data_IF_517735576357
#
_entry.id   IF_517735576357
#
_cell.length_a   1.000
_cell.length_b   1.000
_cell.length_c   1.000
_cell.angle_alpha   90.00
_cell.angle_beta   90.00
_cell.angle_gamma   90.00
#
_symmetry.space_group_name_H-M   'P 1'
#
loop_
_entity.id
_entity.type
_entity.pdbx_description
1 polymer ?
#
# COMPACT_ATOMS: atom_id res chain seq x y z
N UNK A 1 16.60 -14.68 26.82
CA UNK A 1 16.95 -13.13 26.79
C UNK A 1 17.73 -12.60 25.49
N UNK A 2 17.14 -12.10 24.38
CA UNK A 2 17.56 -11.61 23.15
C UNK A 2 16.92 -10.84 22.42
N UNK A 3 16.81 -9.67 21.92
CA UNK A 3 16.06 -8.79 21.13
C UNK A 3 16.90 -8.75 19.73
N UNK A 4 16.37 -9.39 18.74
CA UNK A 4 16.78 -9.42 17.27
C UNK A 4 15.95 -8.37 16.72
N UNK A 5 16.09 -7.03 17.25
CA UNK A 5 15.27 -5.55 16.68
C UNK A 5 16.05 -4.94 14.94
N UNK A 6 15.74 -4.99 14.05
CA UNK A 6 16.35 -3.99 13.53
C UNK A 6 16.94 -4.97 11.88
N UNK A 7 16.45 -5.74 11.55
CA UNK A 7 16.03 -6.19 9.80
C UNK A 7 16.07 -5.01 8.96
N UNK A 8 15.31 -4.06 9.30
CA UNK A 8 14.57 -2.93 8.22
C UNK A 8 15.84 -2.10 7.56
N UNK A 9 16.97 -2.16 8.70
CA UNK A 9 18.07 -1.00 7.74
C UNK A 9 19.40 -2.18 6.75
N UNK A 10 18.60 -3.51 6.75
CA UNK A 10 20.07 -3.85 6.24
C UNK A 10 20.02 -4.96 5.18
N UNK A 11 18.70 -4.79 4.19
CA UNK A 11 18.38 -5.05 3.18
C UNK A 11 18.47 -4.06 1.58
N UNK A 12 17.63 -2.61 2.37
CA UNK A 12 17.60 -1.36 0.79
C UNK A 12 19.35 -0.92 0.72
N UNK A 13 20.49 -1.46 1.63
CA UNK A 13 21.45 -0.94 1.21
C UNK A 13 22.68 -2.13 0.40
N UNK A 14 21.58 -3.12 0.19
CA UNK A 14 22.05 -4.38 -0.95
C UNK A 14 22.12 -4.39 -2.34
N UNK A 15 20.83 -3.41 -2.78
CA UNK A 15 20.51 -3.74 -3.89
C UNK A 15 20.99 -2.24 -4.84
N UNK A 16 21.55 -1.08 -4.18
CA UNK A 16 22.16 0.07 -4.69
C UNK A 16 23.91 -0.37 -4.95
N UNK A 17 24.66 -1.21 -4.33
CA UNK A 17 25.75 -1.53 -4.52
C UNK A 17 26.00 -2.68 -5.62
N UNK A 18 24.84 -3.05 -5.96
CA UNK A 18 25.28 -3.94 -7.40
C UNK A 18 24.91 -3.48 -8.88
N UNK A 19 24.19 -2.39 -8.93
CA UNK A 19 23.67 -1.66 -10.26
C UNK A 19 25.01 -0.50 -10.47
N UNK A 20 25.74 -0.21 -9.91
CA UNK A 20 26.40 0.87 -10.45
C UNK A 20 28.17 0.82 -11.61
N UNK A 21 27.76 1.35 -12.37
CA UNK A 21 29.02 0.80 -13.78
C UNK A 21 30.67 1.37 -12.92
N UNK A 22 31.15 0.49 -11.72
CA UNK A 22 32.37 0.84 -11.35
C UNK A 22 32.70 -0.30 -10.39
N UNK A 23 34.28 -0.15 -10.41
CA UNK A 23 34.46 -0.80 -9.36
C UNK A 23 34.25 -0.25 -7.49
N UNK A 24 32.95 -0.60 -6.86
CA UNK A 24 32.36 0.14 -5.71
C UNK A 24 32.77 -1.46 -4.58
N UNK A 25 33.34 -0.56 -3.32
CA UNK A 25 33.16 -1.70 -2.42
C UNK A 25 32.19 -0.97 -1.01
N UNK A 26 31.33 -1.58 -1.02
CA UNK A 26 30.77 -0.80 0.00
C UNK A 26 30.85 -1.86 1.49
N UNK A 27 30.97 -0.90 2.35
CA UNK A 27 31.24 -1.22 3.60
C UNK A 27 30.08 -0.83 4.52
N UNK A 28 29.41 -2.03 5.54
CA UNK A 28 28.56 -1.29 6.40
C UNK A 28 29.24 -0.97 7.59
N UNK A 29 28.90 -0.03 7.97
CA UNK A 29 29.60 0.58 9.90
C UNK A 29 27.97 1.08 10.71
N UNK A 30 27.78 0.13 11.36
CA UNK A 30 26.49 0.91 12.61
C UNK A 30 26.78 1.62 13.38
N UNK A 31 26.28 2.51 13.98
CA UNK A 31 26.78 3.01 15.25
C UNK A 31 26.04 3.32 16.17
N UNK A 32 26.03 3.07 17.55
CA UNK A 32 25.05 3.13 18.39
C UNK A 32 25.05 4.49 19.25
N UNK A 33 23.82 5.30 18.82
CA UNK A 33 23.90 6.54 19.79
C UNK A 33 23.38 6.06 21.68
N UNK A 34 23.67 6.65 22.42
CA UNK A 34 23.30 6.76 23.80
C UNK A 34 22.18 6.86 24.30
N UNK A 35 20.75 6.92 22.71
CA UNK A 35 19.72 7.11 23.35
C UNK A 35 18.84 6.07 22.87
N UNK A 36 19.38 4.50 22.21
CA UNK A 36 19.09 3.36 21.61
C UNK A 36 18.73 3.79 19.89
N UNK A 37 18.81 4.48 19.32
CA UNK A 37 18.94 4.53 18.13
C UNK A 37 19.85 4.19 17.22
N UNK A 38 19.65 3.33 15.92
CA UNK A 38 20.51 3.53 15.02
C UNK A 38 20.90 3.97 14.16
N UNK A 39 21.44 4.79 13.98
CA UNK A 39 22.12 5.68 12.48
C UNK A 39 22.75 4.64 11.15
N UNK A 40 22.46 4.21 10.38
CA UNK A 40 22.86 3.95 9.08
C UNK A 40 23.23 4.90 7.99
N UNK A 41 24.59 4.59 7.98
CA UNK A 41 25.50 5.31 7.30
C UNK A 41 26.19 4.62 5.71
N UNK A 42 25.25 5.07 4.69
CA UNK A 42 25.78 4.63 3.15
C UNK A 42 26.80 5.42 2.98
N UNK A 43 28.21 5.06 2.63
CA UNK A 43 29.44 5.45 2.25
C UNK A 43 29.25 5.07 0.55
N UNK A 44 29.45 5.59 -0.32
CA UNK A 44 29.62 5.34 -1.64
C UNK A 44 31.01 5.88 -1.93
N UNK A 45 32.00 5.40 -2.48
CA UNK A 45 33.33 5.62 -3.20
C UNK A 45 33.44 5.46 -4.27
N UNK A 46 33.25 6.82 -5.17
CA UNK A 46 34.03 6.62 -6.38
C UNK A 46 35.16 7.40 -6.19
N UNK A 47 35.89 6.78 -7.55
CA UNK A 47 37.34 7.56 -7.43
C UNK A 47 36.96 8.75 -7.32
N UNK A 48 37.30 9.38 -6.28
CA UNK A 48 37.62 11.01 -6.27
C UNK A 48 36.70 12.31 -5.53
N UNK A 49 35.47 11.49 -5.34
CA UNK A 49 34.65 12.73 -4.79
C UNK A 49 34.19 11.82 -3.58
N UNK A 50 33.87 12.28 -2.48
CA UNK A 50 32.94 12.12 -1.29
C UNK A 50 31.64 12.54 -1.37
N UNK A 51 30.72 11.81 -2.47
CA UNK A 51 29.23 11.96 -2.18
C UNK A 51 28.55 11.43 -0.90
N UNK A 52 27.91 11.85 0.18
CA UNK A 52 27.32 11.18 1.04
C UNK A 52 26.09 11.18 0.77
N UNK A 53 25.25 10.13 0.23
CA UNK A 53 23.86 10.56 0.45
C UNK A 53 23.47 9.87 1.55
N UNK A 54 22.98 10.87 2.25
CA UNK A 54 22.01 11.42 3.81
C UNK A 54 20.59 10.96 3.26
N UNK A 55 20.10 9.74 4.80
CA UNK A 55 19.22 9.59 4.66
C UNK A 55 18.36 11.06 5.42
N UNK A 56 17.35 12.09 4.59
CA UNK A 56 17.19 12.76 4.48
C UNK A 56 15.64 13.15 5.28
N UNK A 57 14.99 12.04 5.35
CA UNK A 57 13.58 12.00 6.39
C UNK A 57 13.97 10.57 6.83
N UNK A 58 13.18 10.61 7.89
CA UNK A 58 13.16 9.10 9.18
C UNK A 58 11.40 9.32 9.58
N UNK A 59 10.50 8.23 9.82
CA UNK A 59 9.91 7.98 10.25
C UNK A 59 9.64 7.37 11.85
N UNK A 60 8.82 7.46 12.34
CA UNK A 60 8.96 6.55 14.00
C UNK A 60 7.61 6.92 14.33
N UNK A 61 7.37 5.34 14.26
CA UNK A 61 5.36 5.05 14.59
C UNK A 61 5.39 4.31 16.11
N UNK A 62 4.72 4.87 16.89
CA UNK A 62 4.14 4.84 17.69
C UNK A 62 3.30 3.78 18.22
N UNK A 63 3.48 3.27 19.17
CA UNK A 63 2.47 2.28 19.06
C UNK A 63 1.61 2.18 20.71
N UNK A 64 0.27 1.70 20.76
CA UNK A 64 -0.55 1.73 22.16
C UNK A 64 0.22 0.59 23.11
N UNK A 65 0.87 0.80 23.71
CA UNK A 65 1.29 0.35 25.12
C UNK A 65 0.48 -1.10 25.68
N UNK A 66 1.22 -2.27 25.57
CA UNK A 66 0.40 -3.57 25.61
C UNK A 66 -0.61 -3.85 24.53
N UNK A 67 0.05 -3.06 23.13
CA UNK A 67 -0.80 -4.00 21.97
C UNK A 67 0.52 -3.70 20.68
N UNK A 68 -0.32 -3.90 19.51
CA UNK A 68 0.28 -3.41 18.44
C UNK A 68 -0.32 -2.30 17.49
N UNK A 69 -1.44 -1.39 18.30
CA UNK A 69 -2.11 -0.32 17.81
C UNK A 69 -1.29 0.80 17.45
N UNK A 70 -1.44 1.29 16.29
CA UNK A 70 -0.54 2.72 16.16
C UNK A 70 -1.38 3.66 16.53
N UNK A 71 -0.42 4.86 17.16
CA UNK A 71 -1.22 5.63 17.73
C UNK A 71 -0.64 7.17 16.83
N UNK A 72 0.24 6.75 16.47
CA UNK A 72 0.75 7.71 15.97
C UNK A 72 2.02 7.96 15.01
N UNK A 73 2.64 8.84 14.21
CA UNK A 73 3.68 8.78 13.65
C UNK A 73 4.79 9.96 13.12
N UNK A 74 6.01 10.07 14.09
CA UNK A 74 6.59 11.44 13.84
C UNK A 74 7.53 11.66 12.49
N UNK A 75 7.72 12.19 11.42
CA UNK A 75 8.72 12.34 10.82
C UNK A 75 9.36 13.47 11.51
N UNK A 76 10.97 13.23 10.98
CA UNK A 76 12.12 14.31 11.42
C UNK A 76 12.06 15.03 12.65
N UNK A 77 11.54 14.30 13.82
CA UNK A 77 11.00 14.73 14.91
C UNK A 77 9.90 15.60 15.55
N UNK A 78 8.62 15.60 14.07
CA UNK A 78 7.78 16.78 14.46
C UNK A 78 6.37 15.30 14.00
N UNK A 79 5.69 15.53 15.10
CA UNK A 79 4.61 14.88 14.55
C UNK A 79 3.66 14.89 12.78
N UNK A 80 3.62 13.82 12.23
CA UNK A 80 2.78 13.99 10.88
C UNK A 80 1.21 13.62 10.94
N UNK A 81 1.40 12.32 11.49
CA UNK A 81 -0.06 11.57 11.54
C UNK A 81 -0.37 11.18 13.07
N UNK A 82 -1.83 11.06 13.37
CA UNK A 82 -2.58 11.11 14.54
C UNK A 82 -3.20 9.40 14.21
N UNK A 83 -3.43 8.54 14.89
CA UNK A 83 -4.27 7.64 15.09
C UNK A 83 -5.17 7.18 16.15
N UNK A 84 -6.66 7.17 16.15
CA UNK A 84 -7.57 6.46 16.98
C UNK A 84 -7.65 5.32 16.33
N UNK A 85 -8.74 4.15 17.62
CA UNK A 85 -8.95 2.71 17.11
C UNK A 85 -10.23 2.54 18.38
N UNK A 86 -11.06 1.93 17.48
CA UNK A 86 -12.18 1.34 18.46
C UNK A 86 -11.89 0.37 18.95
N UNK A 87 -12.79 0.03 19.99
CA UNK A 87 -12.50 -1.21 20.90
C UNK A 87 -12.24 -2.58 20.55
N UNK A 88 -12.30 -2.84 19.31
CA UNK A 88 -12.34 -3.96 18.35
C UNK A 88 -10.60 -3.96 17.72
N UNK A 89 -10.01 -2.48 17.61
CA UNK A 89 -8.86 -2.18 17.69
C UNK A 89 -8.52 -2.20 15.94
N UNK A 90 -9.85 -1.60 15.10
CA UNK A 90 -10.10 -1.01 13.79
C UNK A 90 -9.44 0.52 14.11
N UNK A 91 -8.85 0.55 12.89
CA UNK A 91 -8.87 2.17 12.69
C UNK A 91 -9.31 2.84 12.69
N UNK A 92 -10.47 4.07 13.48
CA UNK A 92 -11.48 4.60 13.66
C UNK A 92 -11.13 6.28 13.22
N UNK A 93 -10.31 6.44 13.19
CA UNK A 93 -9.70 7.92 12.87
C UNK A 93 -7.99 8.19 12.33
N UNK A 94 -7.74 8.42 11.17
CA UNK A 94 -6.28 8.96 10.70
C UNK A 94 -6.17 10.39 10.11
N UNK A 95 -5.69 11.26 11.19
CA UNK A 95 -5.48 12.57 11.38
C UNK A 95 -3.76 12.96 10.49
N UNK A 96 -3.50 13.18 9.44
CA UNK A 96 -2.71 13.87 8.40
C UNK A 96 -2.80 15.37 9.63
N UNK A 97 -1.34 15.86 9.79
CA UNK A 97 -1.01 17.42 9.89
C UNK A 97 -0.92 18.17 9.11
N UNK A 98 0.09 17.71 8.03
CA UNK A 98 0.93 18.87 6.99
C UNK A 98 0.23 18.54 5.63
N UNK A 99 -0.92 18.53 5.06
CA UNK A 99 -2.08 19.39 5.47
C UNK A 99 -2.89 18.59 6.40
N UNK A 100 -3.43 19.65 6.80
CA UNK A 100 -4.17 19.21 8.19
C UNK A 100 -5.78 18.46 7.13
N UNK A 101 -5.59 17.04 7.63
CA UNK A 101 -6.64 16.47 7.07
C UNK A 101 -6.66 14.79 8.16
N UNK A 102 -8.29 15.31 8.39
CA UNK A 102 -8.48 14.15 9.36
C UNK A 102 -9.98 13.03 8.93
N UNK A 103 -9.50 12.04 8.69
CA UNK A 103 -10.24 10.88 7.81
C UNK A 103 -10.77 10.34 9.06
N UNK A 104 -11.79 9.58 8.80
CA UNK A 104 -12.98 8.89 9.85
C UNK A 104 -13.17 7.82 9.28
N UNK A 105 -12.99 6.67 10.26
CA UNK A 105 -13.79 5.11 9.36
C UNK A 105 -14.47 4.54 10.07
N UNK A 106 -15.36 4.30 9.79
CA UNK A 106 -17.07 3.15 10.04
C UNK A 106 -16.94 2.18 10.01
N UNK A 107 -17.49 1.23 10.65
CA UNK A 107 -17.17 -0.61 10.59
C UNK A 107 -18.21 -1.07 10.63
N UNK A 108 -19.02 -1.99 9.48
CA UNK A 108 -19.75 -2.93 10.10
C UNK A 108 -19.78 -3.67 11.37
N UNK A 109 -21.15 -4.65 11.94
CA UNK A 109 -21.04 -5.40 12.94
C UNK A 109 -20.40 -6.88 12.92
N UNK A 110 -20.05 -6.87 11.32
CA UNK A 110 -18.84 -8.06 10.99
C UNK A 110 -17.01 -7.33 11.06
N UNK A 111 -17.11 -5.89 11.32
CA UNK A 111 -15.90 -5.45 11.36
C UNK A 111 -15.14 -5.08 10.05
N UNK A 112 -15.65 -5.07 8.69
CA UNK A 112 -15.47 -4.80 7.63
C UNK A 112 -15.45 -3.03 7.47
N UNK A 113 -15.24 -2.57 6.84
CA UNK A 113 -14.67 -0.98 6.52
C UNK A 113 -16.37 -0.76 5.90
N UNK A 114 -17.13 -0.20 6.65
CA UNK A 114 -18.04 0.47 6.11
C UNK A 114 -18.59 2.10 5.41
N UNK A 115 -17.52 2.76 5.89
CA UNK A 115 -18.07 4.23 5.53
C UNK A 115 -16.33 4.97 6.01
N UNK A 116 -15.64 6.20 4.72
CA UNK A 116 -15.27 7.26 4.94
C UNK A 116 -15.32 7.92 5.23
N UNK A 117 -14.71 9.18 5.76
CA UNK A 117 -15.40 10.44 5.43
C UNK A 117 -13.82 11.48 5.64
N UNK A 118 -13.52 12.74 5.01
CA UNK A 118 -12.57 13.10 4.94
C UNK A 118 -12.66 14.82 5.76
N UNK A 119 -12.55 14.93 6.71
CA UNK A 119 -12.76 16.68 7.57
C UNK A 119 -14.36 16.55 7.61
N UNK A 120 -15.06 15.10 8.06
CA UNK A 120 -16.38 14.99 8.41
C UNK A 120 -16.77 14.68 7.20
N UNK A 121 -16.67 15.11 5.88
CA UNK A 121 -17.63 15.17 4.66
C UNK A 121 -17.35 13.65 4.08
N UNK A 122 -18.34 12.99 3.62
CA UNK A 122 -18.34 11.28 3.47
C UNK A 122 -17.14 11.71 1.70
N UNK A 123 -16.28 10.51 1.98
CA UNK A 123 -15.32 10.07 0.91
C UNK A 123 -15.78 8.39 0.39
N UNK A 124 -15.85 7.91 0.94
CA UNK A 124 -16.53 6.51 0.46
C UNK A 124 -17.44 6.02 1.00
N UNK A 125 -17.89 4.44 0.44
CA UNK A 125 -19.23 4.08 1.48
C UNK A 125 -19.20 2.34 0.11
N UNK A 126 -18.97 1.50 1.51
CA UNK A 126 -18.61 0.27 1.21
C UNK A 126 -19.49 -0.75 1.58
N UNK A 127 -20.02 -2.30 0.40
CA UNK A 127 -20.83 -2.80 0.57
C UNK A 127 -20.30 -4.35 0.58
N UNK A 128 -20.64 -5.64 1.44
CA UNK A 128 -19.85 -6.53 1.02
C UNK A 128 -20.85 -7.61 0.70
N UNK A 129 -20.53 -8.84 0.28
CA UNK A 129 -21.49 -10.13 0.06
C UNK A 129 -21.37 -10.87 1.55
N UNK A 130 -21.94 -11.88 1.39
CA UNK A 130 -21.71 -12.35 2.45
C UNK A 130 -20.56 -13.70 2.65
N UNK A 131 -19.83 -13.49 1.81
CA UNK A 131 -18.29 -13.89 1.89
C UNK A 131 -17.46 -13.01 1.93
N UNK A 132 -17.70 -11.89 2.82
CA UNK A 132 -16.91 -10.56 2.71
C UNK A 132 -16.08 -10.24 1.79
N UNK A 133 -16.68 -9.95 0.56
CA UNK A 133 -16.21 -9.74 -0.54
C UNK A 133 -16.63 -8.43 -0.67
N UNK A 134 -16.04 -7.60 -1.34
CA UNK A 134 -16.68 -5.89 -1.18
C UNK A 134 -17.18 -5.67 -3.01
N UNK A 135 -18.56 -5.82 -2.52
CA UNK A 135 -19.41 -5.77 -4.16
C UNK A 135 -19.71 -4.72 -4.30
N UNK A 136 -19.93 -3.24 -3.83
CA UNK A 136 -19.92 -1.97 -4.26
C UNK A 136 -19.22 -1.18 -3.10
N UNK A 137 -18.42 -0.13 -3.80
CA UNK A 137 -17.83 0.92 -3.33
C UNK A 137 -18.67 2.60 -4.08
N UNK A 138 -18.77 3.21 -3.32
CA UNK A 138 -19.06 4.39 -3.79
C UNK A 138 -17.89 5.59 -3.51
N UNK A 139 -17.32 6.89 -4.57
CA UNK A 139 -16.66 7.71 -4.68
C UNK A 139 -17.30 8.84 -4.30
N UNK A 140 -17.34 9.38 -3.06
CA UNK A 140 -17.95 10.61 -2.80
C UNK A 140 -17.92 12.43 -4.18
N UNK A 141 -15.90 11.72 -4.25
CA UNK A 141 -15.53 13.08 -5.01
C UNK A 141 -16.21 13.43 -6.46
N UNK A 142 -16.83 12.07 -7.30
CA UNK A 142 -17.03 11.89 -8.73
C UNK A 142 -18.44 11.43 -8.78
N UNK A 143 -19.24 11.46 -7.64
CA UNK A 143 -20.45 10.86 -7.27
C UNK A 143 -20.92 9.38 -8.54
N UNK A 144 -19.67 8.74 -8.25
CA UNK A 144 -19.10 7.31 -8.98
C UNK A 144 -19.79 6.33 -7.80
N UNK A 145 -20.51 5.16 -8.40
CA UNK A 145 -20.59 3.67 -7.89
C UNK A 145 -20.37 2.75 -8.78
N UNK A 146 -19.13 1.83 -8.16
CA UNK A 146 -18.77 0.57 -9.03
C UNK A 146 -18.93 -0.34 -8.23
N UNK A 147 -19.80 -1.42 -8.67
CA UNK A 147 -20.10 -2.51 -8.51
C UNK A 147 -18.61 -3.65 -9.04
N UNK A 148 -18.51 -4.41 -8.34
CA UNK A 148 -17.33 -5.24 -7.96
C UNK A 148 -17.36 -6.92 -8.42
N UNK A 149 -17.28 -7.21 -9.41
CA UNK A 149 -17.65 -8.63 -9.81
C UNK A 149 -16.53 -9.77 -9.60
N UNK A 150 -16.69 -10.91 -8.69
CA UNK A 150 -15.41 -12.05 -8.03
C UNK A 150 -15.27 -13.00 -9.12
N UNK A 151 -14.59 -13.82 -9.47
CA UNK A 151 -14.38 -15.16 -9.40
C UNK A 151 -14.71 -15.76 -8.07
N UNK A 152 -15.06 -17.62 -8.68
CA UNK A 152 -14.88 -18.56 -7.33
C UNK A 152 -13.78 -18.62 -6.21
N UNK A 153 -12.67 -18.25 -6.75
CA UNK A 153 -11.51 -17.67 -6.00
C UNK A 153 -11.33 -16.72 -4.79
N UNK A 154 -12.55 -15.91 -5.39
CA UNK A 154 -12.19 -14.60 -4.63
C UNK A 154 -11.53 -13.43 -5.75
N UNK A 155 -11.02 -13.72 -6.57
CA UNK A 155 -10.43 -12.58 -7.34
C UNK A 155 -11.13 -11.39 -8.04
N UNK A 156 -11.47 -10.53 -7.79
CA UNK A 156 -11.89 -9.09 -9.11
C UNK A 156 -11.66 -9.34 -10.28
N UNK A 157 -12.74 -9.78 -11.16
CA UNK A 157 -12.77 -9.65 -12.76
C UNK A 157 -12.96 -8.74 -13.16
N UNK A 158 -14.38 -7.49 -12.88
CA UNK A 158 -14.76 -6.54 -13.29
C UNK A 158 -15.33 -5.38 -12.71
N UNK A 159 -14.82 -4.76 -12.96
CA UNK A 159 -16.23 -3.35 -12.43
C UNK A 159 -17.41 -3.26 -13.36
N UNK A 160 -18.39 -2.52 -13.09
CA UNK A 160 -19.50 -1.94 -13.29
C UNK A 160 -20.22 -0.94 -12.72
N UNK A 161 -19.83 0.09 -13.76
CA UNK A 161 -21.15 1.37 -13.08
C UNK A 161 -22.35 1.35 -12.44
N UNK A 162 -22.94 2.00 -11.75
CA UNK A 162 -24.40 2.19 -11.31
C UNK A 162 -25.52 2.01 -12.07
N UNK A 163 -25.43 1.63 -13.23
CA UNK A 163 -26.09 1.63 -14.52
C UNK A 163 -26.09 0.38 -14.78
N UNK A 164 -24.91 -0.57 -14.35
CA UNK A 164 -24.87 -1.78 -14.68
C UNK A 164 -23.98 -1.84 -16.02
N UNK A 165 -23.45 -0.42 -16.59
CA UNK A 165 -22.26 -0.64 -18.08
C UNK A 165 -21.21 -1.21 -17.36
N UNK A 166 -20.63 -2.04 -18.10
CA UNK A 166 -19.28 -2.37 -17.88
C UNK A 166 -18.42 -1.30 -17.64
N UNK A 167 -17.51 -0.86 -16.83
CA UNK A 167 -16.55 -0.26 -16.71
C UNK A 167 -15.09 -0.86 -16.72
N UNK A 168 -14.59 -2.00 -16.51
CA UNK A 168 -13.49 -2.17 -16.70
C UNK A 168 -13.59 -4.28 -16.53
N UNK A 169 -12.67 -4.59 -16.98
CA UNK A 169 -12.41 -6.20 -17.09
C UNK A 169 -11.06 -6.67 -17.29
N UNK A 170 -10.80 -7.55 -16.06
CA UNK A 170 -9.37 -7.85 -15.83
C UNK A 170 -9.05 -9.00 -16.06
N UNK A 171 -8.00 -9.63 -16.45
CA UNK A 171 -7.43 -10.85 -17.17
C UNK A 171 -6.32 -10.80 -16.48
N UNK A 172 -6.38 -12.07 -15.55
CA UNK A 172 -5.13 -13.04 -14.86
C UNK A 172 -5.03 -14.05 -14.91
N UNK A 173 -3.92 -14.92 -14.45
CA UNK A 173 -3.46 -16.24 -14.75
C UNK A 173 -3.13 -16.59 -13.32
N UNK A 174 -3.46 -17.56 -12.62
CA UNK A 174 -2.78 -17.93 -11.33
C UNK A 174 -3.03 -16.54 -10.52
N UNK A 175 -3.82 -16.01 -10.38
CA UNK A 175 -3.65 -14.40 -9.66
C UNK A 175 -2.71 -13.22 -10.30
N UNK A 176 -2.08 -13.86 -11.59
CA UNK A 176 -1.48 -13.16 -11.59
C UNK A 176 -1.84 -11.57 -13.41
N UNK A 177 -1.47 -10.78 -12.43
CA UNK A 177 -2.31 -9.75 -13.51
C UNK A 177 -1.87 -9.71 -15.31
N UNK A 178 -2.39 -10.29 -16.29
CA UNK A 178 -1.80 -10.41 -17.54
C UNK A 178 -2.32 -8.67 -18.09
N UNK A 179 -3.69 -8.97 -18.37
CA UNK A 179 -4.13 -7.63 -19.41
C UNK A 179 -5.13 -7.24 -18.79
N UNK A 180 -5.89 -5.76 -19.12
CA UNK A 180 -7.18 -5.19 -18.59
C UNK A 180 -8.07 -5.05 -19.83
N UNK A 181 -9.32 -5.09 -20.05
CA UNK A 181 -9.86 -4.30 -20.99
C UNK A 181 -10.54 -2.85 -20.25
N UNK A 182 -10.43 -2.08 -20.56
CA UNK A 182 -10.69 -0.61 -20.61
C UNK A 182 -12.42 -0.77 -21.29
N UNK A 183 -13.52 -0.43 -20.33
CA UNK A 183 -14.64 -0.59 -21.46
C UNK A 183 -15.71 0.83 -21.07
N UNK A 184 -14.94 1.68 -20.18
CA UNK A 184 -15.82 2.99 -19.95
C UNK A 184 -16.12 4.20 -21.39
N UNK A 185 -15.38 4.18 -22.33
CA UNK A 185 -15.27 4.87 -23.37
C UNK A 185 -16.32 4.27 -24.36
N UNK A 186 -16.39 4.82 -26.25
CA UNK A 186 -17.26 4.38 -27.04
C UNK A 186 -17.03 3.11 -26.91
N UNK A 187 -15.69 2.70 -27.27
CA UNK A 187 -15.38 1.34 -27.62
C UNK A 187 -14.14 0.67 -26.67
N UNK A 188 -14.36 -0.79 -26.01
CA UNK A 188 -13.08 -1.58 -25.20
C UNK A 188 -11.80 -1.20 -25.86
N UNK A 189 -11.01 -0.82 -24.95
CA UNK A 189 -9.38 -0.74 -25.47
C UNK A 189 -8.78 -2.13 -24.67
N UNK A 190 -8.05 -2.79 -25.02
CA UNK A 190 -7.31 -3.88 -24.35
C UNK A 190 -5.78 -3.12 -24.09
N UNK A 191 -4.96 -3.69 -22.63
CA UNK A 191 -3.54 -3.20 -22.14
C UNK A 191 -3.23 -4.41 -21.62
N UNK A 192 -1.83 -4.43 -22.10
CA UNK A 192 -1.45 -5.41 -21.52
C UNK A 192 -0.57 -5.13 -20.15
N UNK A 193 -0.95 -5.87 -19.13
CA UNK A 193 0.07 -5.47 -18.16
C UNK A 193 1.12 -6.33 -17.54
N UNK A 194 2.34 -5.57 -17.18
CA UNK A 194 3.80 -6.42 -16.89
C UNK A 194 3.87 -6.16 -15.41
N UNK A 195 4.48 -7.11 -14.89
CA UNK A 195 4.74 -7.47 -13.24
C UNK A 195 5.94 -7.38 -13.13
N UNK A 196 6.40 -6.90 -11.56
CA UNK A 196 7.61 -7.19 -10.82
C UNK A 196 7.65 -8.76 -10.62
N UNK A 197 9.04 -9.13 -10.05
CA UNK A 197 8.80 -10.66 -9.39
C UNK A 197 7.98 -10.76 -8.20
N UNK A 198 7.23 -10.18 -7.54
CA UNK A 198 6.09 -10.10 -6.53
C UNK A 198 4.76 -10.05 -7.28
N UNK A 199 4.37 -10.20 -8.19
CA UNK A 199 3.41 -9.99 -9.44
C UNK A 199 2.80 -8.83 -9.41
N UNK A 200 3.14 -7.93 -8.68
CA UNK A 200 2.69 -6.31 -8.65
C UNK A 200 2.85 -5.82 -10.11
N UNK A 201 1.65 -5.06 -10.54
CA UNK A 201 2.21 -4.42 -11.58
C UNK A 201 2.62 -3.27 -11.60
N UNK A 202 3.26 -2.75 -12.90
CA UNK A 202 4.76 -2.22 -12.72
C UNK A 202 4.78 -0.89 -14.08
N UNK A 203 3.72 -1.58 -15.24
CA UNK A 203 4.05 -1.23 -16.57
C UNK A 203 2.70 -1.67 -17.47
N UNK A 204 2.25 -0.66 -17.85
CA UNK A 204 0.84 -1.30 -19.08
C UNK A 204 1.48 -1.00 -20.26
N UNK A 205 1.17 -1.49 -21.55
CA UNK A 205 1.56 -1.14 -22.57
C UNK A 205 -0.45 -1.46 -23.45
N UNK A 206 -0.06 -0.51 -24.72
CA UNK A 206 -1.60 -0.69 -25.52
C UNK A 206 -1.29 -1.64 -26.67
N UNK A 207 -1.86 -1.86 -27.72
CA UNK A 207 -1.55 -2.97 -28.60
C UNK A 207 -0.86 -2.33 -29.73
N UNK A 208 -0.44 -0.96 -29.80
CA UNK A 208 0.83 -0.77 -30.34
C UNK A 208 1.88 -0.62 -29.41
N UNK A 209 2.10 -1.57 -28.37
CA UNK A 209 3.29 -1.83 -27.45
C UNK A 209 3.35 -0.25 -26.28
N UNK A 210 2.84 0.75 -26.81
CA UNK A 210 3.16 2.03 -26.39
C UNK A 210 3.09 2.05 -24.63
N UNK A 211 3.42 2.77 -23.74
CA UNK A 211 2.94 2.67 -22.48
C UNK A 211 2.88 3.60 -21.99
N UNK A 212 1.03 3.20 -21.78
CA UNK A 212 -0.25 4.07 -20.94
C UNK A 212 -0.03 4.28 -19.83
N UNK A 213 0.64 3.28 -18.93
CA UNK A 213 0.73 3.32 -17.63
C UNK A 213 2.17 2.90 -16.94
N UNK A 214 2.59 3.46 -16.04
CA UNK A 214 4.04 3.03 -15.73
C UNK A 214 4.31 3.47 -14.15
N UNK A 215 4.30 2.71 -12.96
CA UNK A 215 4.54 2.78 -11.77
C UNK A 215 5.99 2.67 -11.10
N UNK A 216 6.18 3.25 -10.36
CA UNK A 216 7.40 3.12 -8.68
C UNK A 216 6.88 3.17 -7.37
N UNK A 217 7.74 2.48 -6.92
CA UNK A 217 6.87 1.99 -5.82
C UNK A 217 7.63 2.18 -4.75
N UNK A 218 7.47 2.51 -3.40
CA UNK A 218 8.46 2.39 -1.91
C UNK A 218 8.16 0.97 -1.29
N UNK A 219 9.20 0.65 -0.79
CA UNK A 219 9.26 -1.37 -0.08
C UNK A 219 7.57 -1.48 0.52
N UNK A 220 7.18 -0.38 0.86
CA UNK A 220 5.86 -1.19 1.24
C UNK A 220 4.57 -0.81 0.44
N UNK A 221 5.01 -0.92 -0.68
CA UNK A 221 3.36 -0.54 -1.91
C UNK A 221 3.54 0.97 -2.07
N UNK A 222 3.86 1.79 -1.18
CA UNK A 222 3.41 3.16 -1.64
C UNK A 222 4.12 3.88 -2.87
N UNK A 223 2.84 4.28 -3.77
CA UNK A 223 3.35 4.85 -5.10
C UNK A 223 4.04 5.88 -4.55
N UNK A 224 5.65 5.99 -5.46
CA UNK A 224 6.41 7.05 -5.84
C UNK A 224 6.08 7.66 -6.80
N UNK A 225 5.44 7.22 -7.56
CA UNK A 225 5.23 7.55 -9.32
C UNK A 225 4.34 7.41 -9.89
N UNK A 226 3.11 7.56 -10.41
CA UNK A 226 2.42 7.02 -11.63
C UNK A 226 2.23 7.92 -12.26
N UNK A 227 2.62 7.71 -14.25
CA UNK A 227 2.56 7.95 -15.18
C UNK A 227 1.87 7.89 -16.24
N UNK A 228 1.45 7.96 -17.68
CA UNK A 228 0.56 7.80 -18.56
C UNK A 228 -0.81 7.82 -18.47
N UNK A 229 -1.57 7.71 -19.87
CA UNK A 229 -2.98 7.77 -19.91
C UNK A 229 -4.12 7.25 -19.02
N UNK A 230 -3.68 6.27 -18.71
CA UNK A 230 -4.48 4.65 -18.53
C UNK A 230 -4.64 5.08 -17.23
N UNK A 231 -5.38 3.88 -16.45
CA UNK A 231 -5.25 3.87 -15.23
C UNK A 231 -5.48 2.32 -14.58
N UNK A 232 -4.16 2.02 -13.62
CA UNK A 232 -4.54 0.48 -12.70
C UNK A 232 -4.67 0.85 -11.89
N UNK A 233 -5.35 -0.19 -10.88
CA UNK A 233 -5.90 0.26 -9.77
C UNK A 233 -5.29 -0.86 -8.86
N UNK A 234 -4.99 -2.68 -9.18
CA UNK A 234 -4.29 -3.45 -9.04
C UNK A 234 -3.26 -2.92 -8.33
N UNK A 235 -2.38 -3.61 -6.93
CA UNK A 235 -1.33 -3.40 -6.09
C UNK A 235 -0.52 -3.91 -5.95
N UNK A 236 -0.04 -4.72 -4.75
CA UNK A 236 0.55 -5.74 -4.71
C UNK A 236 -0.39 -7.15 -4.89
N UNK A 237 -0.11 -8.41 -4.86
CA UNK A 237 -1.26 -9.74 -4.80
C UNK A 237 -2.35 -9.46 -4.29
N UNK A 238 -3.37 -9.64 -4.76
CA UNK A 238 -4.97 -9.60 -4.02
C UNK A 238 -5.31 -7.89 -4.03
N UNK A 239 -4.15 -6.92 -3.66
CA UNK A 239 -4.93 -5.59 -3.79
C UNK A 239 -5.28 -4.53 -4.49
N UNK A 240 -6.61 -4.01 -4.28
CA UNK A 240 -6.63 -2.75 -5.20
C UNK A 240 -6.85 -1.80 -4.55
N UNK A 241 -6.48 -0.90 -4.91
CA UNK A 241 -6.67 0.77 -4.74
C UNK A 241 -7.80 1.59 -5.15
N UNK A 242 -8.06 2.55 -4.01
CA UNK A 242 -9.44 2.60 -3.07
C UNK A 242 -9.15 4.50 -3.16
N UNK A 243 -9.36 5.55 -4.33
CA UNK A 243 -8.91 6.24 -4.36
C UNK A 243 -9.53 7.57 -3.19
N UNK A 244 -10.50 7.10 -3.16
CA UNK A 244 -11.90 7.41 -1.81
C UNK A 244 -11.13 7.87 -0.56
N UNK A 245 -10.13 7.03 0.09
CA UNK A 245 -9.19 6.72 1.04
C UNK A 245 -7.94 6.70 1.17
N UNK A 246 -7.47 6.39 -0.04
CA UNK A 246 -6.38 5.80 -0.25
C UNK A 246 -5.48 4.88 0.35
N UNK A 247 -6.45 4.03 0.45
CA UNK A 247 -6.29 2.63 0.79
C UNK A 247 -5.99 1.69 -0.49
N UNK A 248 -6.02 0.43 -0.36
CA UNK A 248 -5.97 -0.76 -0.98
C UNK A 248 -6.56 -1.38 0.10
N UNK A 249 -7.82 -2.23 -0.59
CA UNK A 249 -8.83 -3.15 -0.46
C UNK A 249 -7.85 -4.35 -0.45
N UNK A 250 -8.55 -5.32 0.65
CA UNK A 250 -7.63 -6.79 0.38
C UNK A 250 -8.60 -7.82 0.95
N UNK A 251 -9.57 -7.95 0.33
CA UNK A 251 -10.65 -8.99 0.78
C UNK A 251 -10.86 -8.35 2.44
N UNK A 252 -10.31 -8.86 3.18
CA UNK A 252 -11.01 -8.81 4.55
C UNK A 252 -10.45 -7.63 5.38
N UNK A 253 -9.39 -6.79 4.79
CA UNK A 253 -8.63 -5.96 5.89
C UNK A 253 -8.27 -5.12 4.51
N UNK A 254 -8.31 -3.51 5.25
CA UNK A 254 -7.85 -2.45 4.08
C UNK A 254 -6.36 -2.02 4.19
N UNK A 255 -5.33 -1.73 3.48
CA UNK A 255 -4.12 -1.87 3.61
C UNK A 255 -3.52 -0.42 3.67
N UNK A 256 -3.11 0.44 4.82
CA UNK A 256 -2.10 1.59 4.51
C UNK A 256 -0.92 1.89 3.79
N UNK A 257 -0.36 1.53 2.24
CA UNK A 257 0.85 1.51 2.37
C UNK A 257 1.85 2.59 2.60
N UNK A 258 1.33 3.62 3.33
CA UNK A 258 2.42 4.38 3.90
C UNK A 258 2.78 3.98 4.72
N UNK A 259 1.70 3.58 5.66
CA UNK A 259 2.32 2.73 7.32
C UNK A 259 2.54 1.16 7.12
N UNK A 260 2.47 0.94 6.02
CA UNK A 260 3.00 -0.79 5.82
C UNK A 260 1.98 -1.66 6.78
N UNK A 261 0.85 -1.37 6.94
CA UNK A 261 0.05 -1.90 7.98
C UNK A 261 -1.38 -1.82 7.10
N UNK A 262 -2.08 -3.01 7.81
CA UNK A 262 -3.65 -3.07 8.60
C UNK A 262 -4.38 -2.09 9.19
N UNK A 263 -5.64 -1.74 8.28
CA UNK A 263 -6.54 -0.78 9.49
C UNK A 263 -6.75 -1.72 10.81
N UNK A 264 -7.34 -3.06 9.86
CA UNK A 264 -8.41 -3.59 10.83
C UNK A 264 -7.63 -5.12 11.44
N UNK A 265 -7.25 -5.29 12.47
CA UNK A 265 -6.51 -6.99 12.82
C UNK A 265 -6.72 -8.26 12.34
N UNK A 266 -6.22 -8.92 12.47
CA UNK A 266 -5.72 -10.05 11.32
C UNK A 266 -7.01 -10.57 11.76
N UNK A 267 -8.66 -11.12 11.23
CA UNK A 267 -9.60 -11.81 11.74
C UNK A 267 -9.25 -13.43 11.94
N UNK A 268 -7.83 -14.08 11.58
CA UNK A 268 -7.36 -15.47 12.23
C UNK A 268 -6.44 -14.58 13.27
N UNK A 269 -6.53 -13.69 14.18
CA UNK A 269 -5.80 -13.99 14.96
C UNK A 269 -3.99 -13.47 14.98
N UNK A 270 -3.02 -14.28 14.96
CA UNK A 270 -1.47 -14.06 15.20
C UNK A 270 -0.87 -15.32 14.36
N UNK A 271 -1.54 -15.45 12.87
CA UNK A 271 -1.38 -16.90 12.07
C UNK A 271 0.61 -16.54 11.83
N UNK A 272 0.54 -15.27 11.61
CA UNK A 272 1.99 -14.81 11.11
C UNK A 272 3.06 -14.30 11.74
N UNK A 273 2.43 -14.11 12.87
CA UNK A 273 3.61 -13.75 13.93
C UNK A 273 2.94 -12.64 14.86
N UNK A 274 3.94 -11.51 15.79
CA UNK A 274 2.96 -11.57 16.70
C UNK A 274 2.32 -10.19 16.37
N UNK A 275 2.17 -9.46 15.25
CA UNK A 275 1.43 -8.72 15.48
C UNK A 275 -0.08 -8.67 14.20
N UNK A 276 -1.21 -8.71 14.43
CA UNK A 276 -2.11 -8.44 13.66
C UNK A 276 -2.40 -7.91 12.63
N UNK A 277 -1.61 -6.88 12.67
CA UNK A 277 -1.47 -5.65 11.59
C UNK A 277 -0.45 -5.65 10.93
N UNK A 278 0.77 -6.32 10.86
CA UNK A 278 1.49 -6.70 9.82
C UNK A 278 1.24 -6.90 8.69
N UNK A 279 1.87 -6.13 7.49
CA UNK A 279 1.87 -7.32 6.30
C UNK A 279 3.19 -7.40 6.32
N UNK A 280 2.91 -8.98 5.48
CA UNK A 280 4.36 -10.29 5.11
C UNK A 280 5.65 -10.03 5.89
N UNK A 281 4.73 -10.36 7.67
CA UNK A 281 6.18 -10.55 8.39
C UNK A 281 7.33 -9.17 8.59
N UNK A 282 6.60 -8.13 7.61
CA UNK A 282 7.20 -6.58 7.38
C UNK A 282 8.38 -7.22 6.88
N UNK A 283 8.29 -7.51 5.56
CA UNK A 283 9.47 -8.16 4.67
C UNK A 283 8.96 -8.24 3.25
N UNK A 284 8.20 -7.36 3.00
CA UNK A 284 7.19 -7.21 1.68
C UNK A 284 8.10 -7.70 0.59
N UNK A 285 9.20 -7.62 0.51
CA UNK A 285 10.12 -7.45 -0.63
C UNK A 285 10.74 -8.91 -1.11
N UNK A 286 10.55 -9.62 -0.17
CA UNK A 286 11.16 -11.20 0.03
C UNK A 286 9.80 -12.39 -0.07
N UNK A 287 8.57 -11.94 -0.83
CA UNK A 287 7.56 -12.68 -0.97
C UNK A 287 7.89 -13.69 -1.65
#
# INVERSE_FOLDING_TARGET
MWPHRNLRLIQVLSQACRTSPGRYRCRKRSKRSPSGWNQAHLHLRSSGKRGRAVVTSSDVHSLQPGSNRLTGIVTDGTPSRGFQSDLSGNISQDATVTPAVTKAYSYNAAGQLAGATSNGAASGAYVYDYLSRLVSRSISATSTTLHMVHDLDGNVIAEYDASGALVTEYIAVDGRPLAMIDAAGTAPVLYYVLTDHLERPIMMTDESRAIVWQASYLPYGEVRTITGSATLNQRFPGQWFQIETGLSYNWHRHYDPSTGRYLQPDPLGMPDGPSRFAYVRNSPLMA
#
